data_IF_641894143551
#
_entry.id   IF_641894143551
#
_cell.length_a   1.000
_cell.length_b   1.000
_cell.length_c   1.000
_cell.angle_alpha   90.00
_cell.angle_beta   90.00
_cell.angle_gamma   90.00
#
_symmetry.space_group_name_H-M   'P 1'
#
loop_
_entity.id
_entity.type
_entity.pdbx_description
1 polymer ?
#
# COMPACT_ATOMS: atom_id res chain seq x y z
N UNK A 1 27.94 -6.05 -11.25
CA UNK A 1 27.83 -6.57 -9.95
C UNK A 1 26.38 -6.99 -9.74
N UNK A 2 26.17 -8.13 -9.66
CA UNK A 2 25.13 -8.94 -9.42
C UNK A 2 24.92 -8.02 -7.25
N UNK A 3 23.45 -8.03 -7.38
CA UNK A 3 23.48 -7.12 -6.34
C UNK A 3 22.69 -8.58 -5.32
N UNK A 4 22.86 -9.33 -4.66
CA UNK A 4 22.40 -10.31 -4.19
C UNK A 4 21.72 -10.19 -3.10
N UNK A 5 20.57 -10.00 -3.63
CA UNK A 5 19.26 -9.63 -2.95
C UNK A 5 18.79 -10.13 -1.64
N UNK A 6 19.74 -11.49 -1.13
CA UNK A 6 19.41 -12.00 -0.54
C UNK A 6 19.63 -11.49 1.16
N UNK A 7 20.46 -10.63 0.77
CA UNK A 7 21.53 -9.49 1.76
C UNK A 7 20.62 -8.64 2.43
N UNK A 8 19.37 -8.21 1.35
CA UNK A 8 17.94 -7.23 2.52
C UNK A 8 17.31 -7.87 3.11
N UNK A 9 17.02 -9.21 3.45
CA UNK A 9 15.83 -9.59 4.45
C UNK A 9 16.92 -9.70 5.78
N UNK A 10 16.42 -9.47 6.73
CA UNK A 10 16.65 -9.97 8.38
C UNK A 10 16.55 -11.08 7.79
N UNK A 11 18.01 -12.30 8.40
CA UNK A 11 17.50 -13.69 8.61
C UNK A 11 16.67 -14.13 9.82
N UNK A 12 16.81 -12.70 10.66
CA UNK A 12 15.99 -13.62 11.81
C UNK A 12 14.71 -13.41 11.97
N UNK A 13 13.82 -13.30 10.54
CA UNK A 13 12.66 -13.39 10.17
C UNK A 13 12.34 -14.63 9.66
N UNK A 14 12.51 -15.79 10.11
CA UNK A 14 11.82 -17.29 8.97
C UNK A 14 10.45 -16.61 9.00
N UNK A 15 10.09 -15.51 8.10
CA UNK A 15 8.93 -15.44 7.41
C UNK A 15 8.81 -16.60 5.77
N UNK A 16 7.71 -17.03 5.65
CA UNK A 16 7.26 -18.09 5.09
C UNK A 16 7.65 -17.60 3.77
N UNK A 17 8.39 -18.03 3.02
CA UNK A 17 7.98 -17.78 0.88
C UNK A 17 7.85 -16.43 0.69
N UNK A 18 7.76 -15.04 1.46
CA UNK A 18 8.25 -14.00 0.40
C UNK A 18 9.25 -13.40 0.25
N UNK A 19 10.03 -14.56 0.00
CA UNK A 19 11.62 -14.35 0.18
C UNK A 19 12.41 -13.65 -1.23
N UNK A 20 11.37 -13.67 -2.45
CA UNK A 20 11.75 -13.09 -3.83
C UNK A 20 11.12 -11.99 -4.04
N UNK A 21 11.87 -10.97 -4.32
CA UNK A 21 11.37 -9.65 -5.31
C UNK A 21 10.57 -9.81 -6.32
N UNK A 22 9.81 -9.85 -6.70
CA UNK A 22 9.30 -10.17 -7.98
C UNK A 22 10.12 -9.02 -9.04
N UNK A 23 10.30 -10.01 -10.59
CA UNK A 23 10.68 -8.62 -11.28
C UNK A 23 9.24 -7.60 -11.81
N UNK A 24 9.44 -6.62 -11.90
CA UNK A 24 8.28 -6.00 -12.31
C UNK A 24 8.56 -5.39 -13.81
N UNK A 25 7.45 -6.03 -14.90
CA UNK A 25 7.45 -6.28 -16.19
C UNK A 25 7.40 -4.23 -16.49
N UNK A 26 8.01 -3.95 -18.09
CA UNK A 26 7.62 -2.42 -18.07
C UNK A 26 5.94 -2.30 -18.29
N UNK A 27 5.75 -0.98 -17.94
CA UNK A 27 4.50 -0.30 -18.35
C UNK A 27 4.65 0.43 -19.17
N UNK A 28 4.22 0.38 -20.56
CA UNK A 28 4.15 0.94 -21.83
C UNK A 28 3.51 2.39 -21.65
N UNK A 29 4.27 3.42 -22.10
CA UNK A 29 3.47 4.79 -21.69
C UNK A 29 3.67 5.28 -20.36
N UNK A 30 4.76 4.62 -19.64
CA UNK A 30 5.40 5.29 -18.13
C UNK A 30 6.87 5.52 -18.11
N UNK A 31 7.07 6.54 -17.69
CA UNK A 31 8.06 6.53 -17.23
C UNK A 31 8.65 6.86 -16.02
N UNK A 32 10.00 6.62 -15.99
CA UNK A 32 10.02 6.38 -14.13
C UNK A 32 11.26 6.92 -14.09
N UNK A 33 11.82 7.95 -13.11
CA UNK A 33 13.26 8.51 -11.96
C UNK A 33 13.05 8.05 -10.85
N UNK A 34 14.43 8.50 -10.30
CA UNK A 34 14.66 9.03 -8.94
C UNK A 34 15.86 9.51 -8.76
N UNK A 35 15.99 10.35 -7.90
CA UNK A 35 17.39 11.36 -7.16
C UNK A 35 17.39 11.52 -5.57
N UNK A 36 18.35 11.94 -5.76
CA UNK A 36 18.75 12.49 -4.21
C UNK A 36 18.65 14.23 -4.03
N UNK A 37 17.71 14.65 -3.10
CA UNK A 37 17.16 15.69 -2.97
C UNK A 37 18.08 16.32 -1.95
N UNK A 38 19.46 15.47 -0.88
CA UNK A 38 19.80 15.58 0.27
C UNK A 38 19.03 16.07 0.85
N UNK A 39 17.98 15.08 1.39
CA UNK A 39 17.06 14.56 2.32
C UNK A 39 17.61 14.26 3.36
N UNK A 40 18.10 13.24 3.30
CA UNK A 40 18.82 12.18 4.21
C UNK A 40 20.37 12.60 3.81
N UNK A 41 21.26 12.33 4.61
CA UNK A 41 22.86 12.83 4.74
C UNK A 41 23.46 11.24 4.50
N UNK A 42 22.68 10.37 3.93
CA UNK A 42 23.57 9.32 3.67
C UNK A 42 23.41 8.91 1.95
N UNK A 43 23.16 10.58 1.24
CA UNK A 43 22.71 10.33 -0.43
C UNK A 43 22.25 9.05 -0.91
N UNK A 44 21.31 8.68 -0.54
CA UNK A 44 20.21 7.71 -1.01
C UNK A 44 19.47 8.86 -1.92
N UNK A 45 18.38 8.50 -2.82
CA UNK A 45 17.78 8.42 -3.66
C UNK A 45 16.40 8.97 -2.11
N UNK A 46 15.63 10.30 -2.48
CA UNK A 46 14.33 10.78 -1.71
C UNK A 46 13.60 11.42 -2.14
N UNK A 47 13.52 11.63 -3.75
CA UNK A 47 12.75 11.79 -4.63
C UNK A 47 11.86 10.97 -5.67
N UNK A 48 11.28 10.85 -5.90
CA UNK A 48 11.05 9.80 -7.37
C UNK A 48 9.98 10.93 -8.18
N UNK A 49 9.90 10.41 -9.45
CA UNK A 49 8.65 10.92 -10.79
C UNK A 49 7.97 9.71 -11.51
N UNK A 50 6.96 9.57 -11.56
CA UNK A 50 6.12 8.60 -12.30
C UNK A 50 5.43 9.72 -13.44
N UNK A 51 5.93 9.48 -14.64
CA UNK A 51 5.79 10.79 -15.76
C UNK A 51 5.10 9.53 -16.60
N UNK A 52 3.84 9.97 -16.95
CA UNK A 52 2.85 9.84 -18.05
C UNK A 52 2.55 10.04 -19.67
N UNK A 53 3.63 9.96 -20.63
CA UNK A 53 3.74 10.98 -21.70
C UNK A 53 2.80 11.37 -22.16
N UNK A 54 1.40 10.28 -22.58
CA UNK A 54 0.74 10.49 -22.87
C UNK A 54 -0.85 10.35 -21.97
N UNK A 55 -0.43 11.19 -20.85
CA UNK A 55 -1.14 10.99 -19.61
C UNK A 55 -1.61 9.47 -19.21
N UNK A 56 -2.42 9.87 -17.79
CA UNK A 56 -3.15 8.00 -17.54
C UNK A 56 -4.18 9.01 -16.80
N UNK A 57 -5.51 7.94 -16.94
CA UNK A 57 -6.47 7.71 -16.23
C UNK A 57 -6.10 7.62 -14.61
N UNK A 58 -6.55 8.02 -13.69
CA UNK A 58 -5.84 7.41 -12.27
C UNK A 58 -7.44 7.47 -11.67
N UNK A 59 -7.38 6.54 -10.75
CA UNK A 59 -8.57 6.69 -9.61
C UNK A 59 -7.21 6.73 -7.80
N UNK A 60 -7.71 7.55 -7.23
CA UNK A 60 -6.90 7.23 -5.41
C UNK A 60 -7.47 7.64 -4.36
N UNK A 61 -7.52 6.40 -3.31
CA UNK A 61 -8.14 6.53 -2.18
C UNK A 61 -6.90 7.21 -0.90
N UNK A 62 -7.65 8.06 -0.21
CA UNK A 62 -6.67 8.75 0.69
C UNK A 62 -6.86 8.40 1.81
N UNK A 63 -6.05 9.16 3.07
CA UNK A 63 -6.48 9.00 4.54
C UNK A 63 -7.60 9.40 4.92
N UNK A 64 -8.42 8.74 6.11
CA UNK A 64 -9.38 9.14 6.82
C UNK A 64 -8.94 10.48 8.05
N UNK A 65 -7.62 10.46 7.80
CA UNK A 65 -7.53 11.45 8.93
C UNK A 65 -8.06 12.50 9.00
N UNK A 66 -8.68 13.63 10.04
CA UNK A 66 -8.79 14.64 9.90
C UNK A 66 -7.84 15.83 9.55
N UNK A 67 -6.54 15.77 9.77
CA UNK A 67 -5.08 16.33 9.56
C UNK A 67 -4.68 15.58 8.21
N UNK A 68 -4.48 16.26 7.59
CA UNK A 68 -3.83 15.88 5.67
C UNK A 68 -3.13 16.41 5.86
N UNK A 69 -2.16 16.01 4.71
CA UNK A 69 -0.75 16.70 4.31
C UNK A 69 -1.10 17.55 3.26
N UNK A 70 -0.12 18.70 3.04
CA UNK A 70 -0.06 19.59 1.84
C UNK A 70 -0.69 18.83 0.39
N UNK A 71 0.24 17.82 0.49
CA UNK A 71 0.18 16.89 -1.21
C UNK A 71 -1.08 15.92 -0.70
N UNK A 72 -1.67 15.58 0.15
CA UNK A 72 -3.87 15.52 0.03
C UNK A 72 -4.33 16.06 -0.55
N UNK A 73 -4.28 17.31 0.23
CA UNK A 73 -5.02 18.57 0.21
C UNK A 73 -4.77 19.01 -1.90
N UNK A 74 -4.18 18.90 -1.66
CA UNK A 74 -3.41 19.18 -3.19
C UNK A 74 -4.10 18.52 -4.02
N UNK A 75 -4.00 17.44 -4.01
CA UNK A 75 -4.72 15.98 -5.17
C UNK A 75 -6.77 15.94 -5.14
N UNK A 76 -6.97 16.25 -3.69
CA UNK A 76 -8.08 16.32 -3.36
C UNK A 76 -8.82 18.03 -4.43
N UNK A 77 -7.84 18.42 -4.75
CA UNK A 77 -8.22 19.69 -5.74
C UNK A 77 -8.59 19.54 -6.75
N UNK A 78 -7.53 18.72 -7.86
CA UNK A 78 -7.57 17.86 -8.40
C UNK A 78 -9.17 17.08 -9.39
N UNK A 79 -9.86 18.05 -9.75
CA UNK A 79 -11.50 17.55 -10.72
C UNK A 79 -11.31 16.92 -11.60
N UNK A 80 -9.76 16.65 -12.46
CA UNK A 80 -9.78 15.67 -13.56
C UNK A 80 -8.96 14.70 -13.32
N UNK A 81 -9.92 13.44 -13.67
CA UNK A 81 -9.15 11.74 -13.39
C UNK A 81 -8.54 11.36 -14.40
N UNK A 82 -7.69 12.02 -15.23
CA UNK A 82 -6.51 12.31 -15.75
C UNK A 82 -5.48 13.04 -15.42
N UNK A 83 -3.86 12.50 -15.60
CA UNK A 83 -3.17 13.21 -14.72
C UNK A 83 -1.51 12.86 -15.89
N UNK A 84 -0.26 13.48 -16.06
CA UNK A 84 0.71 13.28 -16.40
C UNK A 84 1.67 13.01 -15.70
N UNK A 85 2.12 13.44 -14.53
CA UNK A 85 3.08 12.73 -13.44
C UNK A 85 2.12 12.59 -11.98
N UNK A 86 2.88 11.84 -11.16
CA UNK A 86 3.09 12.07 -10.10
C UNK A 86 4.30 11.62 -9.59
N UNK A 87 4.30 12.98 -8.55
CA UNK A 87 6.23 13.00 -7.50
C UNK A 87 5.83 12.85 -6.81
N UNK A 88 6.78 11.82 -5.87
CA UNK A 88 6.83 11.04 -4.60
C UNK A 88 8.36 12.14 -3.85
N UNK A 89 7.71 13.04 -2.72
CA UNK A 89 8.92 12.96 -1.48
C UNK A 89 8.85 11.91 0.00
N UNK A 90 9.93 11.55 0.21
CA UNK A 90 10.44 11.48 1.80
C UNK A 90 11.05 12.29 2.71
N UNK A 91 11.43 11.61 3.66
CA UNK A 91 11.97 12.37 5.06
C UNK A 91 11.04 13.45 5.74
N UNK A 92 10.27 13.79 4.63
CA UNK A 92 9.44 14.90 5.39
C UNK A 92 7.86 14.78 4.80
N UNK A 93 6.74 14.78 5.48
CA UNK A 93 5.53 14.39 5.32
C UNK A 93 4.62 15.65 4.71
N UNK A 94 5.43 17.17 4.84
CA UNK A 94 4.58 17.85 4.44
C UNK A 94 3.23 18.22 5.35
N UNK A 95 3.52 17.29 6.44
CA UNK A 95 1.83 17.84 7.21
C UNK A 95 2.44 18.87 8.33
N UNK A 96 1.09 19.97 8.61
CA UNK A 96 1.30 20.37 10.18
C UNK A 96 2.79 21.59 9.79
N UNK A 97 2.39 21.87 8.38
CA UNK A 97 3.64 22.76 7.82
C UNK A 97 3.15 24.09 7.82
N UNK A 98 1.58 24.37 8.09
CA UNK A 98 1.27 25.60 8.09
C UNK A 98 1.13 26.27 6.40
N UNK A 99 0.69 27.29 5.94
CA UNK A 99 0.90 27.73 4.92
C UNK A 99 2.30 27.74 3.96
N UNK A 100 3.48 27.72 4.66
CA UNK A 100 4.32 27.78 3.92
C UNK A 100 4.70 26.00 3.00
N UNK A 101 4.29 25.61 3.90
CA UNK A 101 4.29 23.69 3.70
C UNK A 101 3.59 23.64 1.75
N UNK A 102 2.21 24.46 1.85
CA UNK A 102 1.47 24.64 0.93
C UNK A 102 1.82 25.25 0.19
N UNK A 103 2.48 26.40 -0.32
CA UNK A 103 3.17 27.55 -1.01
C UNK A 103 4.46 26.77 -1.64
N UNK A 104 5.28 26.17 -0.56
CA UNK A 104 6.68 25.11 -1.25
C UNK A 104 6.04 24.21 -2.01
N UNK A 105 4.73 23.37 -1.77
CA UNK A 105 4.49 22.42 -2.94
C UNK A 105 4.40 23.07 -4.37
N UNK A 106 3.35 24.23 -4.34
CA UNK A 106 2.87 25.37 -5.04
C UNK A 106 4.02 25.46 -6.34
N UNK A 107 4.98 25.60 -5.88
CA UNK A 107 6.44 26.45 -6.18
C UNK A 107 7.02 24.64 -6.62
N UNK A 108 7.03 24.01 -6.24
CA UNK A 108 7.60 23.06 -6.71
C UNK A 108 6.40 22.34 -7.80
N UNK A 109 5.42 22.39 -8.05
CA UNK A 109 4.46 22.07 -9.10
C UNK A 109 4.48 22.87 -10.10
N UNK A 110 4.70 23.91 -10.18
CA UNK A 110 5.35 24.74 -11.26
C UNK A 110 6.69 25.09 -12.13
N UNK A 111 7.59 24.53 -10.88
CA UNK A 111 9.11 23.98 -11.80
C UNK A 111 8.92 22.43 -12.29
N UNK A 112 8.30 21.54 -11.85
CA UNK A 112 7.69 20.10 -12.15
C UNK A 112 6.86 20.80 -13.87
N UNK A 113 6.03 21.47 -13.69
CA UNK A 113 5.45 21.82 -14.65
C UNK A 113 5.64 22.37 -16.29
N UNK A 114 6.79 23.47 -15.78
CA UNK A 114 7.45 23.83 -16.61
C UNK A 114 8.99 22.82 -17.44
N UNK A 115 9.12 21.73 -16.30
CA UNK A 115 10.37 21.04 -16.72
C UNK A 115 9.57 20.32 -17.62
N UNK A 116 8.93 19.18 -17.33
CA UNK A 116 8.02 18.54 -18.17
C UNK A 116 7.88 19.17 -18.83
N UNK A 117 6.87 20.11 -19.22
CA UNK A 117 6.64 20.94 -21.09
C UNK A 117 7.76 21.12 -21.72
N UNK A 118 8.82 21.58 -20.99
CA UNK A 118 10.27 21.58 -21.46
C UNK A 118 10.84 20.06 -22.64
N UNK A 119 10.53 19.22 -21.78
CA UNK A 119 11.05 17.66 -22.01
C UNK A 119 9.54 17.34 -23.00
N UNK A 120 8.61 17.58 -23.16
CA UNK A 120 7.81 17.10 -23.57
C UNK A 120 7.54 17.85 -25.53
N UNK A 121 8.13 19.42 -25.31
CA UNK A 121 8.60 20.31 -26.50
C UNK A 121 9.71 18.98 -27.53
N UNK A 122 10.99 18.35 -26.91
CA UNK A 122 11.41 18.49 -27.40
C UNK A 122 11.66 16.78 -27.96
N UNK A 123 10.75 16.31 -27.55
CA UNK A 123 10.28 15.00 -28.02
C UNK A 123 9.35 14.52 -29.15
N UNK A 124 8.21 15.99 -29.36
CA UNK A 124 6.93 15.93 -30.41
C UNK A 124 7.12 16.82 -31.46
N UNK A 125 7.15 16.59 -32.47
CA UNK A 125 7.38 17.27 -33.83
C UNK A 125 6.15 18.58 -33.85
N UNK A 126 5.87 19.34 -33.79
CA UNK A 126 4.45 20.31 -34.18
C UNK A 126 3.63 20.46 -33.09
N UNK A 127 3.68 20.09 -31.86
CA UNK A 127 2.63 20.29 -30.82
C UNK A 127 3.17 20.48 -29.57
N UNK A 128 3.29 22.18 -28.89
CA UNK A 128 3.85 22.24 -27.13
C UNK A 128 2.75 21.47 -26.41
N UNK A 129 2.79 19.98 -26.18
CA UNK A 129 1.80 19.20 -24.84
C UNK A 129 2.48 20.45 -23.65
N UNK A 130 1.85 21.59 -22.70
CA UNK A 130 1.49 22.14 -22.24
C UNK A 130 0.91 21.41 -21.11
N UNK A 131 2.24 21.23 -19.69
CA UNK A 131 1.51 20.60 -18.57
C UNK A 131 1.47 21.11 -17.65
N UNK A 132 -0.05 21.35 -17.39
CA UNK A 132 -0.10 22.63 -16.32
C UNK A 132 -0.28 21.76 -14.80
N UNK A 133 -0.12 22.67 -13.40
CA UNK A 133 0.31 22.45 -12.59
C UNK A 133 -1.30 21.44 -11.58
N UNK A 134 -2.09 21.22 -12.57
CA UNK A 134 -3.65 20.46 -12.30
C UNK A 134 -3.45 18.91 -12.78
N UNK A 135 -2.45 18.72 -13.66
CA UNK A 135 -2.17 17.63 -14.00
C UNK A 135 -1.30 16.84 -13.36
N UNK A 136 -0.91 17.28 -12.37
CA UNK A 136 0.24 16.56 -11.44
C UNK A 136 -0.52 16.15 -10.41
N UNK A 137 -0.12 14.91 -9.69
CA UNK A 137 -0.30 14.57 -8.08
C UNK A 137 1.01 14.65 -7.50
N UNK A 138 0.85 14.74 -6.13
CA UNK A 138 2.23 14.23 -4.99
C UNK A 138 1.37 13.35 -4.02
N UNK A 139 2.93 13.47 -3.53
CA UNK A 139 3.21 12.32 -2.44
C UNK A 139 3.68 13.00 -1.38
N UNK A 140 3.96 12.72 -0.33
CA UNK A 140 5.21 12.65 0.99
C UNK A 140 4.98 11.71 2.03
N UNK A 141 6.43 11.43 2.39
CA UNK A 141 6.53 10.69 3.93
C UNK A 141 7.06 11.07 4.51
N UNK A 142 6.93 10.83 5.72
CA UNK A 142 8.27 11.39 6.75
C UNK A 142 7.95 12.04 8.34
N UNK A 143 8.91 12.93 8.05
CA UNK A 143 8.14 13.83 9.82
C UNK A 143 7.16 14.60 9.65
N UNK A 144 6.51 14.90 10.60
CA UNK A 144 4.93 15.90 10.93
C UNK A 144 5.89 16.99 11.63
N UNK A 145 5.31 18.43 10.97
CA UNK A 145 5.54 19.33 12.07
C UNK A 145 7.15 20.14 11.26
N UNK A 146 8.31 19.20 10.18
CA UNK A 146 9.40 20.03 10.38
C UNK A 146 8.90 20.76 8.97
N UNK A 147 9.86 21.62 8.86
CA UNK A 147 9.75 22.96 7.77
C UNK A 147 9.64 22.11 6.48
N UNK A 148 9.11 22.23 5.64
CA UNK A 148 9.28 21.56 4.21
C UNK A 148 10.27 21.85 3.57
N UNK A 149 11.10 21.07 3.21
CA UNK A 149 11.97 21.49 2.20
C UNK A 149 12.31 21.50 0.41
N UNK A 150 11.35 22.26 0.55
CA UNK A 150 10.96 23.28 -0.78
C UNK A 150 11.93 23.27 -1.59
N UNK A 151 13.13 23.74 -1.74
CA UNK A 151 14.01 24.54 -1.86
C UNK A 151 14.99 23.70 -2.25
N UNK A 152 15.42 22.38 -1.82
CA UNK A 152 16.28 21.50 -2.24
C UNK A 152 15.18 20.61 -3.07
N UNK A 153 14.42 20.61 -2.40
CA UNK A 153 13.51 19.59 -3.58
C UNK A 153 13.74 20.62 -5.51
N UNK A 154 13.24 21.55 -5.02
CA UNK A 154 12.54 22.06 -6.10
C UNK A 154 14.10 22.19 -7.36
N UNK A 155 15.15 22.70 -6.64
CA UNK A 155 16.46 22.40 -7.22
C UNK A 155 16.94 21.38 -8.22
N UNK A 156 16.43 20.01 -7.64
CA UNK A 156 16.49 18.95 -8.23
C UNK A 156 15.59 18.41 -9.29
N UNK A 157 14.65 19.03 -9.36
CA UNK A 157 13.35 18.87 -10.54
C UNK A 157 14.24 18.43 -11.82
N UNK A 158 15.23 19.81 -12.50
CA UNK A 158 15.44 19.58 -13.54
C UNK A 158 16.48 18.19 -14.17
N UNK A 159 16.97 17.80 -12.52
CA UNK A 159 18.45 16.54 -13.17
C UNK A 159 16.88 15.91 -13.21
N UNK A 160 15.82 15.48 -11.85
CA UNK A 160 14.98 14.41 -12.16
C UNK A 160 14.02 14.12 -13.40
N UNK A 161 13.67 15.26 -14.01
CA UNK A 161 12.99 14.89 -15.57
C UNK A 161 14.08 14.24 -16.46
N UNK A 162 15.40 14.95 -16.38
CA UNK A 162 15.87 14.63 -17.57
C UNK A 162 16.60 13.33 -17.23
N UNK A 163 16.31 12.58 -16.14
CA UNK A 163 17.11 11.22 -15.60
C UNK A 163 15.77 9.91 -16.11
N UNK A 164 14.28 10.63 -16.40
CA UNK A 164 13.23 9.75 -16.65
C UNK A 164 13.44 8.60 -18.02
N UNK A 165 13.20 7.61 -17.46
CA UNK A 165 13.41 5.97 -18.18
C UNK A 165 12.36 5.73 -18.74
N UNK A 166 12.18 5.42 -20.01
CA UNK A 166 11.34 4.39 -20.19
C UNK A 166 11.87 3.20 -20.42
N UNK A 167 12.80 2.72 -20.33
CA UNK A 167 13.47 1.42 -19.37
C UNK A 167 13.19 1.35 -17.84
N UNK A 168 12.35 0.11 -17.81
CA UNK A 168 11.48 -0.36 -16.29
C UNK A 168 12.24 -1.22 -16.13
N UNK A 169 13.72 -1.65 -16.36
CA UNK A 169 14.18 -2.56 -15.84
C UNK A 169 13.84 -3.15 -13.50
N UNK A 170 14.21 -4.17 -13.24
CA UNK A 170 14.36 -4.27 -12.23
C UNK A 170 15.40 -3.53 -11.45
N UNK A 171 16.02 -2.76 -11.86
CA UNK A 171 17.01 -2.15 -10.87
C UNK A 171 16.22 -0.62 -11.09
N UNK A 172 15.86 -0.31 -12.01
CA UNK A 172 15.17 1.40 -12.16
C UNK A 172 13.45 1.07 -11.07
N UNK A 173 13.03 -0.03 -11.06
CA UNK A 173 11.85 -0.09 -10.10
C UNK A 173 12.70 -0.67 -8.44
N UNK A 174 13.37 -1.12 -8.30
CA UNK A 174 14.00 -1.41 -7.04
C UNK A 174 14.50 -0.26 -6.72
N UNK A 175 14.82 0.66 -7.60
CA UNK A 175 15.65 2.02 -6.93
C UNK A 175 14.66 3.04 -6.61
N UNK A 176 13.14 3.39 -7.56
CA UNK A 176 11.90 3.93 -7.37
C UNK A 176 11.35 3.69 -6.29
N UNK A 177 11.18 2.18 -5.56
CA UNK A 177 10.62 1.65 -4.33
C UNK A 177 11.72 1.60 -3.07
N UNK A 178 12.98 2.31 -2.99
CA UNK A 178 13.41 2.35 -2.33
C UNK A 178 13.55 3.64 -2.29
N UNK A 179 13.36 4.71 -3.09
CA UNK A 179 13.50 6.00 -2.96
C UNK A 179 12.21 6.57 -2.34
N UNK A 180 11.41 5.98 -2.08
CA UNK A 180 10.12 6.27 -1.34
C UNK A 180 9.87 5.65 0.01
N UNK A 181 10.89 5.36 0.50
CA UNK A 181 10.97 4.61 2.03
C UNK A 181 11.13 5.41 2.89
N UNK A 182 10.82 5.11 3.65
CA UNK A 182 11.49 6.06 5.38
C UNK A 182 12.11 5.03 6.47
N UNK A 183 11.34 4.69 6.95
CA UNK A 183 11.44 3.17 8.09
C UNK A 183 11.97 2.02 7.54
N UNK A 184 11.50 1.96 6.43
CA UNK A 184 11.40 0.47 5.96
C UNK A 184 12.47 -0.28 5.81
N UNK A 185 12.68 -1.58 5.69
CA UNK A 185 13.92 -2.26 5.93
C UNK A 185 14.02 -2.98 4.69
N UNK A 186 12.74 -2.74 3.75
CA UNK A 186 13.12 -3.33 2.50
C UNK A 186 12.02 -2.67 1.24
N UNK A 187 12.20 -2.29 0.01
CA UNK A 187 11.55 -2.29 -0.84
C UNK A 187 10.37 -2.94 -0.94
N UNK A 188 9.40 -2.59 -1.51
CA UNK A 188 7.98 -3.56 -1.89
C UNK A 188 7.34 -3.68 -3.11
N UNK A 189 7.20 -4.46 -3.71
CA UNK A 189 6.98 -4.82 -5.20
C UNK A 189 6.25 -5.90 -5.52
N UNK A 190 5.64 -5.44 -6.35
CA UNK A 190 4.46 -6.97 -6.77
C UNK A 190 3.94 -6.79 -8.35
N UNK A 191 3.57 -7.44 -9.18
CA UNK A 191 3.73 -7.85 -10.62
C UNK A 191 2.14 -8.69 -10.81
N UNK A 192 1.55 -8.57 -11.47
CA UNK A 192 0.94 -9.06 -12.07
C UNK A 192 0.13 -9.28 -13.60
N UNK A 193 -0.48 -10.10 -14.24
CA UNK A 193 -0.88 -10.04 -15.31
C UNK A 193 -2.28 -10.48 -15.71
N UNK A 194 -3.13 -9.86 -16.84
CA UNK A 194 -4.53 -10.55 -16.66
C UNK A 194 -4.78 -10.22 -18.19
N UNK A 195 -5.71 -11.02 -18.49
CA UNK A 195 -6.32 -10.63 -19.64
C UNK A 195 -7.72 -9.63 -19.49
N UNK A 196 -7.80 -8.95 -20.27
CA UNK A 196 -9.11 -8.15 -20.81
C UNK A 196 -9.52 -7.91 -22.16
N UNK A 197 -10.80 -9.22 -22.43
CA UNK A 197 -11.05 -9.90 -23.62
C UNK A 197 -9.99 -10.48 -23.90
N UNK A 198 -9.67 -10.35 -25.25
CA UNK A 198 -8.07 -10.83 -25.95
C UNK A 198 -7.02 -10.57 -25.66
N UNK A 199 -6.73 -9.48 -24.89
CA UNK A 199 -5.54 -8.36 -24.43
C UNK A 199 -4.77 -8.86 -23.18
N UNK A 200 -3.77 -9.43 -23.40
CA UNK A 200 -2.68 -9.81 -21.97
C UNK A 200 -2.65 -7.72 -21.79
N UNK A 201 -3.19 -7.60 -20.61
CA UNK A 201 -2.53 -6.36 -19.27
C UNK A 201 -1.37 -6.23 -18.75
N UNK A 202 -0.33 -5.68 -18.14
CA UNK A 202 0.14 -5.64 -17.03
C UNK A 202 -0.43 -5.05 -15.87
N UNK A 203 0.02 -5.35 -14.71
CA UNK A 203 -0.09 -4.47 -13.47
C UNK A 203 1.12 -4.72 -12.70
N UNK A 204 1.74 -3.55 -12.50
CA UNK A 204 3.34 -3.36 -11.88
C UNK A 204 3.04 -2.62 -10.58
N UNK A 205 3.02 -2.52 -9.28
CA UNK A 205 2.79 -2.07 -7.91
C UNK A 205 4.07 -1.85 -7.25
N UNK A 206 4.03 -0.43 -6.54
CA UNK A 206 5.40 -0.63 -5.35
C UNK A 206 4.30 -0.20 -3.90
N UNK A 207 5.12 -0.60 -2.99
CA UNK A 207 4.70 0.20 -2.06
C UNK A 207 5.63 0.63 -0.87
N UNK A 208 5.44 1.55 0.14
CA UNK A 208 5.84 2.02 1.24
C UNK A 208 5.06 1.80 2.77
N UNK A 209 5.66 1.60 3.38
CA UNK A 209 5.16 1.45 4.70
C UNK A 209 5.89 0.30 5.88
N UNK A 210 5.53 1.12 7.47
CA UNK A 210 6.64 -0.16 8.25
C UNK A 210 5.48 0.08 9.93
N UNK A 211 5.60 1.40 10.24
CA UNK A 211 5.25 2.38 10.97
C UNK A 211 3.69 2.93 11.04
N UNK A 212 3.12 3.09 11.44
CA UNK A 212 1.58 3.80 11.74
C UNK A 212 0.95 3.31 10.38
N UNK A 213 0.58 1.87 10.56
CA UNK A 213 -0.01 1.78 9.31
C UNK A 213 -1.54 0.73 10.75
N UNK A 214 -2.65 0.95 10.40
CA UNK A 214 -4.00 1.16 11.13
C UNK A 214 -4.85 1.03 9.84
N UNK A 215 -6.17 0.14 9.45
CA UNK A 215 -6.90 0.23 8.88
C UNK A 215 -7.53 1.38 9.03
N UNK A 216 -8.19 1.85 7.99
CA UNK A 216 -9.20 2.94 6.84
C UNK A 216 -8.44 3.98 6.59
N UNK A 217 -7.69 3.33 5.70
CA UNK A 217 -6.82 4.25 4.71
C UNK A 217 -5.04 4.46 5.39
N UNK A 218 -4.60 2.88 5.85
CA UNK A 218 -3.39 3.40 7.02
C UNK A 218 -2.49 4.00 6.35
N UNK A 219 -1.23 4.56 6.93
CA UNK A 219 0.02 5.00 6.51
C UNK A 219 0.79 4.23 5.36
N UNK A 220 0.92 4.08 4.43
CA UNK A 220 1.17 3.47 3.45
C UNK A 220 1.22 4.42 2.00
N UNK A 221 2.04 4.53 1.23
CA UNK A 221 2.01 4.93 0.19
C UNK A 221 2.53 3.61 -0.80
N UNK A 222 1.03 3.65 -1.79
CA UNK A 222 1.19 2.01 -2.62
C UNK A 222 0.71 3.12 -4.62
N UNK A 223 1.83 3.12 -5.09
CA UNK A 223 0.97 3.35 -6.43
C UNK A 223 1.28 2.22 -7.82
N UNK A 224 0.43 1.89 -8.16
CA UNK A 224 0.18 0.66 -9.25
C UNK A 224 -0.30 1.53 -10.08
N UNK A 225 0.42 0.72 -10.99
CA UNK A 225 0.55 1.30 -12.51
C UNK A 225 0.08 -0.24 -13.45
N UNK A 226 -0.52 0.38 -14.66
CA UNK A 226 -1.17 -0.72 -15.68
C UNK A 226 -1.43 0.19 -17.27
N UNK A 227 -0.27 -1.01 -18.06
CA UNK A 227 -0.77 -0.33 -19.29
C UNK A 227 -2.47 -0.49 -20.18
N UNK A 228 -3.64 -1.04 -19.51
CA UNK A 228 -4.76 -1.43 -19.61
C UNK A 228 -5.45 0.46 -20.26
N UNK A 229 -6.48 -0.07 -20.82
CA UNK A 229 -7.25 0.89 -21.16
C UNK A 229 -8.45 0.71 -19.92
N UNK A 230 -8.96 1.39 -19.13
CA UNK A 230 -9.81 1.44 -18.09
C UNK A 230 -9.91 3.49 -17.86
N UNK A 231 -11.14 3.44 -18.11
CA UNK A 231 -12.07 4.92 -17.50
C UNK A 231 -11.97 4.64 -15.77
N UNK A 232 -11.85 5.95 -15.34
CA UNK A 232 -10.89 6.55 -14.47
C UNK A 232 -12.38 6.15 -13.00
N UNK A 233 -13.51 6.17 -13.73
CA UNK A 233 -15.03 5.84 -12.81
C UNK A 233 -14.73 4.15 -12.54
N UNK A 234 -14.46 3.23 -13.39
CA UNK A 234 -14.50 2.09 -13.24
C UNK A 234 -13.04 1.69 -12.24
N UNK A 235 -12.12 2.02 -12.46
CA UNK A 235 -10.84 1.92 -11.81
C UNK A 235 -11.39 2.12 -10.17
N UNK A 236 -11.81 3.88 -10.25
CA UNK A 236 -12.05 4.12 -8.36
C UNK A 236 -12.97 2.60 -7.83
N UNK A 237 -14.14 2.09 -8.55
CA UNK A 237 -15.00 1.57 -8.40
C UNK A 237 -13.92 -0.10 -7.69
N UNK A 238 -13.14 -0.49 -8.66
CA UNK A 238 -12.23 -1.70 -8.84
C UNK A 238 -11.48 -1.93 -7.21
N UNK A 239 -11.10 -0.17 -7.44
CA UNK A 239 -10.13 0.08 -6.50
C UNK A 239 -10.56 0.25 -4.98
N UNK A 240 -11.25 0.71 -4.62
CA UNK A 240 -12.24 0.69 -3.28
C UNK A 240 -13.04 -0.69 -3.04
N UNK A 241 -13.22 -1.61 -4.00
CA UNK A 241 -13.73 -3.11 -3.49
C UNK A 241 -12.36 -3.51 -3.04
N UNK A 242 -11.38 -3.58 -4.13
CA UNK A 242 -10.20 -4.29 -3.96
C UNK A 242 -9.07 -4.00 -2.59
N UNK A 243 -9.27 -2.77 -2.50
CA UNK A 243 -8.17 -1.91 -1.05
C UNK A 243 -9.36 -2.43 0.01
N UNK A 244 -10.65 -2.69 0.32
CA UNK A 244 -11.64 -3.10 1.39
C UNK A 244 -11.09 -4.35 2.24
N UNK A 245 -10.41 -5.14 1.22
CA UNK A 245 -9.81 -6.67 1.65
C UNK A 245 -8.46 -7.27 1.36
N UNK A 246 -7.84 -5.68 1.34
CA UNK A 246 -6.41 -5.99 1.08
C UNK A 246 -5.62 -4.92 1.97
N UNK A 247 -5.35 -3.68 1.50
CA UNK A 247 -4.73 -2.62 2.35
C UNK A 247 -5.71 -2.26 3.73
N UNK A 248 -6.88 -2.28 3.59
CA UNK A 248 -7.81 -2.20 4.65
C UNK A 248 -8.18 -2.98 5.95
N UNK A 249 -7.56 -4.61 5.42
CA UNK A 249 -7.06 -5.39 6.41
C UNK A 249 -6.32 -5.73 7.00
N UNK A 250 -4.88 -4.91 7.35
CA UNK A 250 -3.94 -4.54 8.06
C UNK A 250 -3.22 -3.80 8.80
N UNK A 251 -3.09 -4.35 9.80
CA UNK A 251 -2.74 -3.38 10.97
C UNK A 251 -1.21 -3.40 11.78
N UNK A 252 -0.17 -2.46 11.81
CA UNK A 252 0.86 -2.87 12.37
C UNK A 252 0.96 -2.12 14.17
N UNK A 253 0.44 -1.31 14.44
CA UNK A 253 0.32 -0.49 15.31
C UNK A 253 -1.03 0.27 15.67
N UNK A 254 -1.58 -0.25 15.27
CA UNK A 254 -3.23 0.71 15.63
C UNK A 254 -3.05 2.56 14.86
N UNK A 255 -2.24 2.82 14.33
CA UNK A 255 -1.92 4.32 14.08
C UNK A 255 -2.27 4.64 12.90
N UNK A 256 -3.11 5.86 12.72
CA UNK A 256 -3.68 6.15 11.19
C UNK A 256 -2.73 7.30 10.40
N UNK A 257 -2.25 7.64 9.56
CA UNK A 257 -1.53 8.49 8.85
C UNK A 257 -2.32 9.45 8.34
N UNK A 258 -1.49 11.09 8.46
CA UNK A 258 -2.03 11.86 7.89
C UNK A 258 -1.92 11.91 5.97
N UNK A 259 -0.92 10.74 5.38
CA UNK A 259 -0.60 11.24 4.29
C UNK A 259 -1.10 9.84 3.19
N UNK A 260 -1.33 8.54 4.09
CA UNK A 260 -1.92 7.44 3.18
C UNK A 260 -2.51 7.57 1.66
N UNK A 261 -1.70 7.69 0.71
CA UNK A 261 -2.64 7.29 -0.39
C UNK A 261 -2.26 6.19 -0.89
N UNK A 262 -3.26 5.41 -1.81
CA UNK A 262 -3.19 4.16 -2.61
C UNK A 262 -4.15 4.37 -3.82
N UNK A 263 -2.56 4.71 -4.76
CA UNK A 263 -3.34 5.51 -6.21
C UNK A 263 -3.00 3.98 -7.62
N UNK A 264 -3.98 4.05 -8.18
CA UNK A 264 -3.51 3.43 -9.75
C UNK A 264 -3.69 3.75 -11.14
N UNK A 265 -2.94 4.20 -11.47
CA UNK A 265 -2.87 4.53 -13.09
C UNK A 265 -2.79 3.88 -14.28
N UNK A 266 -3.88 4.16 -15.28
CA UNK A 266 -3.84 3.33 -16.33
C UNK A 266 -3.78 4.55 -17.89
N UNK A 267 -2.36 3.56 -18.40
CA UNK A 267 -2.10 4.51 -19.21
C UNK A 267 -2.62 4.18 -20.58
N UNK A 268 -3.93 3.34 -21.09
CA UNK A 268 -4.25 2.65 -21.94
C UNK A 268 -3.50 2.37 -23.17
N UNK A 269 -2.25 2.28 -23.29
CA UNK A 269 -1.48 1.50 -24.04
C UNK A 269 -1.73 0.36 -24.41
N UNK A 270 -2.77 -0.07 -23.67
CA UNK A 270 -2.94 -1.92 -24.52
C UNK A 270 -4.31 -1.29 -24.53
N UNK A 271 -4.88 -1.40 -26.39
CA UNK A 271 -6.09 -1.44 -27.20
C UNK A 271 -6.90 -2.60 -26.90
N UNK A 272 -7.48 -2.64 -25.51
CA UNK A 272 -8.13 -3.92 -24.77
C UNK A 272 -9.85 -3.24 -25.50
N UNK A 273 -10.52 -4.45 -24.95
CA UNK A 273 -11.79 -4.29 -25.24
C UNK A 273 -12.10 -3.01 -24.30
N UNK A 274 -13.04 -2.32 -25.09
CA UNK A 274 -14.00 -1.45 -24.25
C UNK A 274 -14.83 -1.62 -22.84
N UNK A 275 -14.67 -0.88 -22.36
CA UNK A 275 -15.79 -0.99 -20.98
C UNK A 275 -16.50 -0.28 -21.40
N UNK A 276 -17.95 -0.74 -20.95
CA UNK A 276 -18.88 0.37 -20.78
C UNK A 276 -19.36 0.53 -19.50
N UNK A 277 -19.62 -0.56 -18.59
CA UNK A 277 -19.95 -0.66 -17.09
C UNK A 277 -19.37 -1.43 -16.03
N UNK A 278 -19.49 -1.25 -14.72
CA UNK A 278 -18.50 -1.94 -13.66
C UNK A 278 -19.32 -3.37 -13.96
N UNK A 279 -20.11 -3.97 -14.35
CA UNK A 279 -20.11 -5.45 -14.09
C UNK A 279 -19.82 -6.03 -15.23
N UNK A 280 -19.23 -5.38 -16.17
CA UNK A 280 -18.53 -5.86 -17.31
C UNK A 280 -17.81 -7.33 -17.10
N UNK A 281 -18.11 -8.66 -17.39
CA UNK A 281 -17.10 -10.07 -17.13
C UNK A 281 -15.66 -9.45 -17.50
N UNK A 282 -15.84 -8.86 -18.45
CA UNK A 282 -13.55 -8.17 -19.02
C UNK A 282 -12.94 -7.83 -18.12
N UNK A 283 -13.84 -6.96 -16.72
CA UNK A 283 -13.17 -6.99 -15.51
C UNK A 283 -12.62 -7.57 -14.07
N UNK A 284 -13.51 -8.93 -14.69
CA UNK A 284 -13.33 -9.89 -13.25
C UNK A 284 -11.90 -10.44 -13.05
N UNK A 285 -10.97 -10.66 -14.49
CA UNK A 285 -9.59 -10.93 -14.15
C UNK A 285 -9.08 -9.88 -14.12
N UNK A 286 -8.89 -8.50 -14.26
CA UNK A 286 -8.21 -7.54 -14.06
C UNK A 286 -8.91 -7.16 -12.41
N UNK A 287 -9.73 -6.93 -11.57
CA UNK A 287 -10.12 -6.99 -10.58
C UNK A 287 -9.07 -8.17 -10.02
N UNK A 288 -9.43 -9.43 -10.33
CA UNK A 288 -8.70 -10.43 -9.16
C UNK A 288 -7.38 -9.81 -9.40
N UNK A 289 -6.26 -9.95 -10.19
CA UNK A 289 -5.09 -9.04 -10.62
C UNK A 289 -5.00 -8.34 -9.87
N UNK A 290 -5.47 -7.54 -9.74
CA UNK A 290 -5.50 -6.02 -8.69
C UNK A 290 -5.25 -6.56 -7.61
N UNK A 291 -6.50 -7.72 -7.67
CA UNK A 291 -6.88 -8.18 -5.53
C UNK A 291 -5.21 -8.91 -5.17
N UNK A 292 -4.92 -9.90 -5.73
CA UNK A 292 -3.76 -10.33 -5.33
C UNK A 292 -2.44 -9.51 -5.68
N UNK A 293 -2.41 -8.53 -6.50
CA UNK A 293 -0.92 -7.33 -6.29
C UNK A 293 -1.34 -6.59 -4.86
N UNK A 294 -2.32 -6.25 -4.88
CA UNK A 294 -2.54 -5.23 -3.64
C UNK A 294 -2.41 -5.92 -2.25
N UNK A 295 -3.17 -7.31 -2.37
CA UNK A 295 -2.99 -8.18 -0.95
C UNK A 295 -1.07 -8.78 -0.83
N UNK A 296 -0.66 -8.75 -1.85
CA UNK A 296 0.81 -8.95 -1.93
C UNK A 296 1.28 -7.65 -1.36
N UNK A 297 1.49 -6.86 -1.77
CA UNK A 297 2.05 -5.37 -1.21
C UNK A 297 1.47 -5.47 0.49
N UNK A 298 0.34 -5.76 1.05
CA UNK A 298 -0.57 -5.12 1.87
C UNK A 298 0.70 -6.03 2.94
N UNK A 299 0.53 -7.25 2.74
CA UNK A 299 1.44 -8.47 3.14
C UNK A 299 3.05 -8.31 3.65
N UNK A 300 3.67 -7.29 2.35
CA UNK A 300 5.18 -6.90 2.40
C UNK A 300 4.86 -5.93 3.34
N UNK A 301 4.16 -4.97 3.39
CA UNK A 301 4.37 -4.11 4.62
C UNK A 301 3.78 -4.49 5.81
N UNK A 302 3.29 -5.64 6.08
CA UNK A 302 2.89 -6.24 7.74
C UNK A 302 4.26 -7.07 8.53
N UNK A 303 4.43 -7.42 7.23
CA UNK A 303 6.07 -8.25 6.97
C UNK A 303 7.08 -6.71 7.62
N UNK A 304 7.02 -6.59 6.97
CA UNK A 304 8.57 -5.25 7.04
C UNK A 304 7.86 -4.30 8.35
N UNK A 305 6.72 -4.73 9.17
CA UNK A 305 6.71 -3.77 10.47
C UNK A 305 7.07 -3.75 11.34
N UNK A 306 7.61 -2.01 12.32
CA UNK A 306 8.26 -1.62 12.91
C UNK A 306 8.48 -2.86 14.12
N UNK A 307 9.43 -3.11 14.51
CA UNK A 307 9.99 -4.45 15.43
C UNK A 307 8.93 -5.76 15.01
N UNK A 308 8.21 -6.29 14.09
CA UNK A 308 7.76 -7.10 13.82
C UNK A 308 8.32 -8.58 14.24
N UNK A 309 8.39 -9.31 14.40
CA UNK A 309 8.75 -10.21 14.62
C UNK A 309 7.95 -11.71 14.22
N UNK A 310 6.59 -10.97 13.94
CA UNK A 310 5.85 -12.52 13.81
C UNK A 310 4.51 -12.05 13.02
N UNK A 311 4.27 -12.80 11.80
CA UNK A 311 3.13 -12.51 10.92
C UNK A 311 1.84 -12.80 11.53
N UNK A 312 0.76 -12.10 11.87
CA UNK A 312 -0.71 -13.32 12.60
C UNK A 312 -1.21 -12.87 11.29
N UNK A 313 -1.92 -14.21 10.95
CA UNK A 313 -3.37 -13.93 10.18
C UNK A 313 -4.61 -13.70 11.30
N UNK A 314 -5.36 -13.21 10.98
CA UNK A 314 -6.86 -13.47 12.16
C UNK A 314 -8.26 -13.68 10.90
N UNK A 315 -8.65 -14.44 11.20
CA UNK A 315 -10.02 -14.93 10.09
C UNK A 315 -11.04 -15.38 11.15
N UNK A 316 -12.10 -14.23 11.29
CA UNK A 316 -13.20 -14.09 11.78
C UNK A 316 -14.56 -14.65 11.07
N UNK A 317 -14.81 -15.86 11.20
CA UNK A 317 -15.56 -16.54 10.66
C UNK A 317 -17.39 -16.18 11.03
N UNK A 318 -18.18 -17.01 10.59
CA UNK A 318 -19.40 -17.01 11.23
C UNK A 318 -20.19 -15.67 12.22
N UNK A 319 -19.35 -14.64 12.00
CA UNK A 319 -20.23 -13.10 11.62
C UNK A 319 -21.68 -12.92 11.30
N UNK A 320 -22.44 -12.36 12.23
CA UNK A 320 -23.51 -12.09 11.81
C UNK A 320 -23.78 -10.51 10.51
N UNK A 321 -22.43 -9.92 10.47
CA UNK A 321 -22.22 -9.44 9.36
C UNK A 321 -20.73 -9.12 8.90
N UNK A 322 -20.15 -8.66 7.82
CA UNK A 322 -18.56 -8.54 7.73
C UNK A 322 -18.41 -7.58 8.39
N UNK A 323 -19.00 -6.18 8.56
CA UNK A 323 -18.68 -5.18 9.69
C UNK A 323 -18.46 -6.08 10.82
N UNK A 324 -19.33 -6.89 11.46
CA UNK A 324 -18.76 -7.61 13.18
C UNK A 324 -17.56 -8.20 12.67
N UNK A 325 -17.22 -8.91 11.63
CA UNK A 325 -16.15 -9.93 11.78
C UNK A 325 -15.19 -8.76 11.61
N UNK A 326 -15.28 -8.30 10.74
CA UNK A 326 -14.08 -7.17 10.60
C UNK A 326 -13.86 -6.37 12.14
N UNK A 327 -14.81 -5.94 12.90
CA UNK A 327 -14.55 -5.07 14.16
C UNK A 327 -13.80 -6.35 15.25
N UNK A 328 -14.11 -7.19 15.41
CA UNK A 328 -13.58 -8.16 16.24
C UNK A 328 -12.72 -8.60 15.74
N UNK A 329 -11.99 -8.77 14.21
CA UNK A 329 -10.55 -9.32 14.02
C UNK A 329 -10.01 -7.94 14.24
N UNK A 330 -9.96 -6.64 13.67
CA UNK A 330 -9.37 -5.68 14.58
C UNK A 330 -9.75 -5.51 15.92
N UNK A 331 -10.44 -5.29 17.16
CA UNK A 331 -10.30 -5.70 18.15
C UNK A 331 -9.40 -7.12 18.58
N UNK A 332 -9.06 -7.96 17.91
CA UNK A 332 -8.13 -8.36 18.78
C UNK A 332 -6.13 -8.12 18.02
N UNK A 333 -6.31 -7.90 16.66
CA UNK A 333 -4.90 -7.56 16.13
C UNK A 333 -4.75 -6.52 16.90
N UNK A 334 -5.52 -5.34 17.37
CA UNK A 334 -5.18 -4.00 17.85
C UNK A 334 -4.88 -3.84 19.14
N UNK A 335 -5.15 -5.32 20.34
CA UNK A 335 -4.77 -5.80 21.40
C UNK A 335 -3.49 -5.59 21.81
N UNK A 336 -2.92 -4.71 23.12
CA UNK A 336 -1.80 -4.71 23.45
C UNK A 336 -1.44 -5.83 23.88
N UNK A 337 -2.28 -6.29 24.52
CA UNK A 337 -2.41 -7.70 25.41
C UNK A 337 -1.98 -9.05 24.50
N UNK A 338 -2.90 -8.97 23.62
CA UNK A 338 -2.91 -10.48 22.30
C UNK A 338 -1.36 -9.73 21.57
N UNK A 339 -0.99 -8.87 20.93
CA UNK A 339 0.46 -8.74 20.63
C UNK A 339 1.69 -8.96 22.08
N UNK A 340 1.63 -9.08 23.18
CA UNK A 340 2.19 -9.11 23.84
C UNK A 340 2.96 -10.43 24.25
N UNK A 341 1.43 -11.21 24.14
CA UNK A 341 1.37 -12.90 24.44
C UNK A 341 2.16 -13.75 22.67
N UNK A 342 1.69 -12.94 21.66
CA UNK A 342 2.39 -13.38 20.02
C UNK A 342 4.20 -12.73 20.76
N UNK A 343 4.18 -11.80 20.98
CA UNK A 343 5.76 -11.30 20.50
C UNK A 343 6.61 -12.43 21.65
N UNK A 344 5.70 -12.79 23.35
CA UNK A 344 6.39 -13.73 23.92
C UNK A 344 6.37 -14.82 23.95
N UNK A 345 5.36 -15.49 22.72
CA UNK A 345 5.22 -16.93 22.25
C UNK A 345 4.75 -17.56 23.18
N UNK A 346 3.92 -16.45 23.69
CA UNK A 346 2.76 -17.42 24.85
C UNK A 346 1.24 -17.69 24.20
N UNK A 347 0.90 -19.20 24.02
CA UNK A 347 -0.60 -19.47 24.04
C UNK A 347 -1.82 -18.99 24.67
N UNK A 348 -1.35 -17.70 25.12
CA UNK A 348 -2.42 -17.14 26.05
C UNK A 348 -3.77 -16.94 25.38
N UNK A 349 -4.73 -17.76 24.85
CA UNK A 349 -5.97 -17.59 24.38
C UNK A 349 -6.83 -16.64 24.84
N UNK A 350 -6.58 -17.02 26.34
CA UNK A 350 -7.71 -16.07 27.01
C UNK A 350 -7.85 -14.44 26.36
N UNK A 351 -6.73 -13.73 26.30
CA UNK A 351 -6.51 -12.50 25.38
C UNK A 351 -6.67 -12.54 24.15
N UNK A 352 -7.63 -13.22 23.60
CA UNK A 352 -8.37 -13.19 22.26
C UNK A 352 -9.13 -13.33 22.99
N UNK A 353 -9.86 -13.98 23.91
CA UNK A 353 -11.44 -14.04 24.44
C UNK A 353 -11.74 -12.60 25.17
N UNK A 354 -10.61 -12.15 25.60
CA UNK A 354 -10.63 -10.73 26.15
C UNK A 354 -11.15 -9.74 25.33
N UNK A 355 -10.19 -9.77 24.37
CA UNK A 355 -10.52 -8.72 22.53
C UNK A 355 -11.67 -8.88 21.83
N UNK A 356 -12.38 -9.84 22.06
CA UNK A 356 -13.19 -10.33 21.72
C UNK A 356 -14.80 -9.88 22.18
N UNK A 357 -14.58 -9.50 23.37
CA UNK A 357 -15.40 -9.37 24.14
C UNK A 357 -15.54 -7.96 24.54
N UNK A 358 -14.84 -7.22 24.11
CA UNK A 358 -14.49 -5.33 23.87
C UNK A 358 -14.26 -5.16 22.93
N UNK A 359 -14.98 -6.05 21.91
CA UNK A 359 -15.14 -5.64 20.38
C UNK A 359 -16.83 -4.90 20.47
N UNK A 360 -17.46 -4.67 21.40
CA UNK A 360 -18.72 -3.75 21.27
C UNK A 360 -19.49 -4.17 20.23
N UNK A 361 -19.13 -5.66 19.56
CA UNK A 361 -19.97 -6.26 18.78
C UNK A 361 -21.16 -7.77 19.35
N UNK A 362 -21.78 -7.71 18.88
CA UNK A 362 -23.18 -8.40 19.69
C UNK A 362 -22.00 -10.08 19.54
N UNK A 363 -21.97 -10.82 20.51
CA UNK A 363 -21.80 -11.75 20.79
C UNK A 363 -22.33 -13.29 21.89
N UNK A 364 -22.23 -14.61 21.55
CA UNK A 364 -22.63 -15.82 22.21
C UNK A 364 -22.20 -16.62 22.63
N UNK A 365 -21.33 -16.07 23.87
CA UNK A 365 -19.75 -16.89 24.38
C UNK A 365 -19.75 -18.31 24.31
N UNK A 366 -21.06 -19.19 24.27
CA UNK A 366 -21.03 -20.45 24.07
C UNK A 366 -20.97 -20.97 22.59
N UNK A 367 -21.61 -19.85 21.80
CA UNK A 367 -21.08 -20.75 20.14
C UNK A 367 -19.67 -20.02 20.10
N UNK A 368 -19.07 -19.18 20.66
CA UNK A 368 -17.52 -18.95 20.37
C UNK A 368 -16.82 -20.56 20.09
N UNK A 369 -15.77 -20.33 19.08
CA UNK A 369 -14.83 -21.50 18.79
C UNK A 369 -13.68 -20.62 18.76
N UNK A 370 -12.35 -21.10 19.01
CA UNK A 370 -11.13 -20.34 19.06
C UNK A 370 -10.16 -21.49 18.22
N UNK A 371 -9.34 -21.29 16.84
CA UNK A 371 -8.35 -22.24 16.63
C UNK A 371 -7.31 -20.99 16.72
N UNK A 372 -5.96 -21.53 16.89
CA UNK A 372 -4.61 -21.09 16.70
C UNK A 372 -3.60 -22.66 16.34
N UNK A 373 -3.34 -22.35 14.45
CA UNK A 373 -2.74 -23.06 14.08
C UNK A 373 -3.88 -24.27 13.63
N UNK A 374 -3.96 -25.33 13.94
CA UNK A 374 -4.85 -26.76 13.78
C UNK A 374 -5.65 -27.00 14.76
N UNK A 375 -4.99 -26.05 16.21
CA UNK A 375 -5.32 -26.56 17.40
C UNK A 375 -6.77 -25.80 17.92
N UNK A 376 -7.94 -26.51 17.91
CA UNK A 376 -8.85 -25.76 18.87
C UNK A 376 -8.46 -25.75 20.60
N UNK A 377 -8.34 -24.38 20.74
CA UNK A 377 -8.34 -23.57 22.30
C UNK A 377 -9.03 -23.43 22.86
N UNK A 378 -10.21 -23.20 22.19
CA UNK A 378 -11.88 -22.45 23.12
C UNK A 378 -12.89 -23.31 22.17
N UNK A 379 -13.85 -23.44 22.95
CA UNK A 379 -15.58 -23.87 22.52
C UNK A 379 -16.52 -23.89 23.54
N UNK A 380 -17.15 -23.75 22.95
CA UNK A 380 -18.39 -24.11 24.20
C UNK A 380 -18.36 -22.99 25.49
N UNK A 381 -17.74 -22.00 25.54
CA UNK A 381 -17.32 -21.08 26.75
C UNK A 381 -16.22 -21.87 28.36
N UNK A 382 -15.34 -22.73 27.51
CA UNK A 382 -14.45 -23.32 27.85
C UNK A 382 -13.41 -23.41 27.01
N UNK A 383 -12.33 -24.01 28.08
CA UNK A 383 -11.49 -24.65 27.12
C UNK A 383 -11.59 -25.84 26.43
N UNK A 384 -10.75 -25.80 25.25
CA UNK A 384 -10.96 -27.14 24.14
C UNK A 384 -10.47 -28.46 24.83
N UNK A 385 -11.49 -29.32 24.76
CA UNK A 385 -11.04 -31.33 25.51
C UNK A 385 -9.64 -31.68 25.26
N UNK A 386 -9.21 -31.11 23.63
CA UNK A 386 -8.03 -31.88 23.17
C UNK A 386 -7.26 -30.94 23.60
N UNK A 387 -7.21 -29.87 23.92
CA UNK A 387 -6.30 -29.11 24.11
C UNK A 387 -5.10 -28.88 25.20
N UNK A 388 -3.73 -28.84 24.16
CA UNK A 388 -2.47 -29.60 24.53
C UNK A 388 -1.35 -28.03 24.35
N UNK A 389 -1.29 -27.47 25.52
CA UNK A 389 0.04 -26.53 25.66
C UNK A 389 0.66 -26.40 25.41
N UNK A 390 1.61 -27.69 25.57
CA UNK A 390 3.19 -27.87 25.15
C UNK A 390 3.23 -27.91 23.66
N UNK A 391 2.45 -28.61 22.39
CA UNK A 391 1.93 -28.41 21.52
C UNK A 391 1.65 -27.15 20.64
N UNK A 392 0.89 -26.66 21.40
CA UNK A 392 0.76 -24.67 20.72
C UNK A 392 1.90 -24.28 21.50
N UNK A 393 2.56 -24.53 22.36
CA UNK A 393 3.76 -23.64 22.90
C UNK A 393 4.85 -23.14 21.34
N UNK A 394 4.78 -24.69 20.98
CA UNK A 394 5.82 -25.29 19.62
C UNK A 394 5.76 -24.68 18.53
N UNK A 395 3.79 -24.61 18.25
CA UNK A 395 3.69 -23.86 16.86
C UNK A 395 4.26 -22.18 17.23
N UNK A 396 3.60 -21.82 18.21
CA UNK A 396 3.78 -20.30 18.62
C UNK A 396 5.18 -19.78 18.06
N UNK A 397 6.62 -20.75 18.09
CA UNK A 397 7.54 -20.16 17.88
C UNK A 397 7.23 -20.13 16.54
N UNK A 398 6.31 -20.22 15.46
CA UNK A 398 6.74 -20.01 14.12
C UNK A 398 6.77 -18.56 13.98
N UNK A 399 7.33 -17.98 12.57
CA UNK A 399 7.19 -17.19 12.18
C UNK A 399 5.55 -16.37 11.55
N UNK A 400 5.11 -17.49 11.58
CA UNK A 400 3.68 -16.99 11.04
C UNK A 400 2.55 -18.24 11.68
N UNK A 401 1.82 -17.15 12.58
CA UNK A 401 0.94 -17.95 13.24
C UNK A 401 -0.35 -17.26 12.45
N UNK A 402 -2.04 -18.61 12.38
CA UNK A 402 -2.97 -18.72 12.12
C UNK A 402 -3.75 -18.63 12.91
N UNK A 403 -4.49 -17.41 13.10
CA UNK A 403 -6.01 -17.92 13.97
C UNK A 403 -7.04 -18.06 13.46
N UNK A 404 -7.90 -18.64 13.69
CA UNK A 404 -9.27 -18.53 13.11
C UNK A 404 -10.32 -18.73 14.65
N UNK A 405 -11.27 -17.54 14.48
CA UNK A 405 -12.54 -17.13 15.42
C UNK A 405 -13.79 -17.33 14.70
N UNK A 406 -14.15 -18.78 15.08
CA UNK A 406 -16.06 -19.14 14.48
C UNK A 406 -16.76 -18.14 15.60
N UNK A 407 -17.95 -17.37 15.08
CA UNK A 407 -18.49 -16.96 16.40
C UNK A 407 -20.03 -18.06 15.86
N UNK A 408 -20.07 -18.62 15.09
CA UNK A 408 -21.39 -19.21 14.74
C UNK A 408 -22.58 -18.82 14.83
N UNK A 409 -22.80 -17.34 14.52
CA UNK A 409 -23.86 -16.50 14.76
C UNK A 409 -24.68 -16.05 13.19
N UNK A 410 -23.63 -16.31 12.46
CA UNK A 410 -24.33 -15.82 10.49
C UNK A 410 -23.29 -16.74 9.72
N UNK A 411 -22.90 -16.20 8.60
CA UNK A 411 -22.42 -16.26 7.12
C UNK A 411 -21.75 -15.43 7.00
N UNK A 412 -20.92 -14.32 7.31
CA UNK A 412 -20.11 -13.16 7.40
C UNK A 412 -18.30 -13.98 7.78
N UNK A 413 -17.66 -13.70 6.82
CA UNK A 413 -16.52 -13.44 7.27
C UNK A 413 -14.91 -12.36 6.68
N UNK A 414 -14.54 -12.26 7.57
CA UNK A 414 -13.30 -11.48 7.43
C UNK A 414 -12.14 -11.70 7.87
#
# INVERSE_FOLDING_TARGET
>A
MTLNLKNFFNPKIKMSKMGEFQELKPISGLEISSVSADLYNDGRDDISLFYFKDGANFAAVYTTSRITSASINWNLKIKRHFVKALMVNTKNANTFTGIKGAQGLKEIAHTLSKSLTLKSSQTTEGAKDIIKITDLLFASTGVIGEEFPHIKIKNRIPELVKKLRVEQNKFVWFKTASAIMTTDIRPKLAYEECKIGNKLVKISGIAKGSGMIAPNMATMLSFIFTDANIPSVFLKAILKKVIATTFNSITVDSDTSTNDMVAIFSTGKVKNSKIYNILDPKLQDFEKALHRLSLNLAKQIVVDGEGAKKFVTINVVGATSLSAAKNIGFSVANSPLFKTAIAGEDPNWGRIVMAIGKSGENIVANKIQIKIGDFIVAEQNAVAKEYDEEKLREYMKWGSINIEINLNLGKSSY
#
